data_IF_720263803231
#
_entry.id   IF_720263803231
#
_cell.length_a   1.000
_cell.length_b   1.000
_cell.length_c   1.000
_cell.angle_alpha   90.00
_cell.angle_beta   90.00
_cell.angle_gamma   90.00
#
_symmetry.space_group_name_H-M   'P 1'
#
loop_
_entity.id
_entity.type
_entity.pdbx_description
1 polymer ?
#
# COMPACT_ATOMS: atom_id res chain seq x y z
N UNK A 1 5.93 -15.22 1.93
CA UNK A 1 6.33 -13.86 2.56
C UNK A 1 7.61 -13.85 2.32
N UNK A 2 7.96 -12.33 2.40
CA UNK A 2 9.52 -12.20 2.15
C UNK A 2 10.19 -12.20 2.93
N UNK A 3 11.84 -12.50 3.19
CA UNK A 3 12.82 -12.53 4.30
C UNK A 3 12.41 -11.33 5.47
N UNK A 4 11.83 -10.41 4.50
CA UNK A 4 12.72 -8.95 5.36
C UNK A 4 11.68 -7.93 5.39
N UNK A 5 10.39 -8.23 4.98
CA UNK A 5 9.16 -7.28 4.54
C UNK A 5 8.66 -6.73 5.74
N UNK A 6 9.03 -7.40 7.10
CA UNK A 6 8.64 -6.64 8.30
C UNK A 6 9.73 -5.54 9.10
N UNK A 7 10.86 -4.90 8.08
CA UNK A 7 11.63 -4.17 8.85
C UNK A 7 10.81 -3.11 8.19
N UNK A 8 10.55 -2.26 8.74
CA UNK A 8 9.94 -0.57 8.28
C UNK A 8 10.85 0.37 7.55
N UNK A 9 9.54 0.98 6.52
CA UNK A 9 10.91 1.46 5.54
C UNK A 9 11.47 2.79 6.48
N UNK A 10 10.61 3.08 7.81
CA UNK A 10 11.05 4.77 8.05
C UNK A 10 12.18 4.09 8.74
N UNK A 11 12.39 3.32 9.39
CA UNK A 11 13.67 2.58 9.98
C UNK A 11 15.13 2.43 8.78
N UNK A 12 14.66 2.34 7.57
CA UNK A 12 15.47 2.13 6.65
C UNK A 12 16.16 3.32 6.58
N UNK A 13 15.75 4.67 6.64
CA UNK A 13 15.70 6.12 6.40
C UNK A 13 16.32 6.61 7.86
N UNK A 14 16.04 6.05 9.05
CA UNK A 14 17.18 6.61 10.02
C UNK A 14 18.33 5.84 10.07
N UNK A 15 18.45 4.68 9.72
CA UNK A 15 19.77 3.52 9.78
C UNK A 15 20.50 4.37 8.69
N UNK A 16 19.75 5.09 7.63
CA UNK A 16 20.92 5.59 6.65
C UNK A 16 21.70 6.53 6.71
N UNK A 17 21.72 7.42 7.63
CA UNK A 17 22.00 8.67 8.22
C UNK A 17 21.76 10.22 7.03
N UNK A 18 20.92 9.98 6.54
CA UNK A 18 19.94 11.09 5.16
C UNK A 18 19.21 11.79 6.53
N UNK A 19 19.01 12.91 6.58
CA UNK A 19 18.90 14.29 7.11
C UNK A 19 17.16 14.13 6.68
N UNK A 20 16.55 14.24 7.60
CA UNK A 20 14.85 14.35 6.84
C UNK A 20 14.89 15.07 5.86
N UNK A 21 14.22 14.94 4.92
CA UNK A 21 13.56 15.75 4.01
C UNK A 21 14.83 16.02 2.25
N UNK A 22 15.61 15.38 2.56
CA UNK A 22 16.63 16.19 1.67
C UNK A 22 16.73 14.84 0.76
N UNK A 23 16.01 13.48 -0.21
CA UNK A 23 15.58 12.79 -0.58
C UNK A 23 14.37 11.79 -0.52
N UNK A 24 13.29 10.99 -0.99
CA UNK A 24 12.22 10.65 -0.70
C UNK A 24 12.83 8.99 -1.05
N UNK A 25 12.86 8.38 -0.06
CA UNK A 25 13.64 6.76 -0.38
C UNK A 25 13.38 5.87 -1.78
N UNK A 26 11.93 6.14 -2.13
CA UNK A 26 11.37 6.16 -3.49
C UNK A 26 10.25 6.81 -4.29
N UNK A 27 10.08 7.03 -5.22
CA UNK A 27 9.35 7.75 -5.74
C UNK A 27 8.07 6.97 -6.29
N UNK A 28 8.16 6.49 -7.58
CA UNK A 28 6.52 5.77 -7.56
C UNK A 28 6.74 4.73 -6.96
N UNK A 29 5.14 3.85 -6.23
CA UNK A 29 4.83 2.83 -5.66
C UNK A 29 3.82 2.07 -6.47
N UNK A 30 3.97 0.99 -6.64
CA UNK A 30 3.38 -0.18 -7.12
C UNK A 30 2.60 -0.98 -6.01
N UNK A 31 1.62 -0.59 -6.04
CA UNK A 31 0.19 -1.72 -4.61
C UNK A 31 -0.10 -2.57 -5.30
N UNK A 32 -0.19 -4.02 -5.29
CA UNK A 32 -1.08 -5.06 -5.76
C UNK A 32 -1.88 -5.56 -4.45
N UNK A 33 -3.18 -5.17 -4.22
CA UNK A 33 -3.86 -5.50 -3.16
C UNK A 33 -4.71 -6.19 -3.79
N UNK A 34 -4.73 -7.17 -3.04
CA UNK A 34 -5.41 -8.41 -2.94
C UNK A 34 -6.09 -8.57 -1.80
N UNK A 35 -7.60 -8.29 -2.27
CA UNK A 35 -8.83 -8.33 -0.77
C UNK A 35 -9.79 -9.18 -1.47
N UNK A 36 -10.20 -9.68 -0.46
CA UNK A 36 -11.44 -10.37 -0.03
C UNK A 36 -12.70 -9.70 -0.38
N UNK A 37 -12.62 -9.25 -1.24
CA UNK A 37 -13.77 -8.16 -1.64
C UNK A 37 -15.32 -8.79 -1.30
N UNK A 38 -15.36 -10.29 -1.32
CA UNK A 38 -16.39 -10.68 -1.37
C UNK A 38 -17.36 -10.81 0.13
N UNK A 39 -18.26 -10.02 -0.20
CA UNK A 39 -19.56 -10.67 1.05
C UNK A 39 -20.49 -11.03 1.41
N UNK A 40 -20.85 -12.18 1.56
CA UNK A 40 -21.21 -13.11 1.79
C UNK A 40 -22.73 -12.58 2.78
N UNK A 41 -23.67 -12.67 1.97
CA UNK A 41 -25.29 -12.02 2.40
C UNK A 41 -25.97 -12.58 1.74
N UNK A 42 -27.20 -13.28 2.48
CA UNK A 42 -27.95 -14.57 1.99
C UNK A 42 -29.05 -13.40 1.05
N UNK A 43 -28.82 -13.82 -0.20
CA UNK A 43 -29.27 -13.62 -1.74
C UNK A 43 -29.39 -11.88 -1.56
N UNK A 44 -28.29 -11.44 -0.89
CA UNK A 44 -28.01 -9.61 -1.47
C UNK A 44 -26.57 -9.43 -2.55
N UNK A 45 -26.35 -9.44 -3.69
CA UNK A 45 -25.20 -8.98 -4.65
C UNK A 45 -24.42 -7.30 -4.10
N UNK A 46 -23.60 -7.99 -3.23
CA UNK A 46 -22.25 -6.97 -2.67
C UNK A 46 -21.46 -6.20 -3.99
N UNK A 47 -20.74 -5.19 -3.66
CA UNK A 47 -19.94 -4.83 -4.34
C UNK A 47 -19.24 -3.76 -3.56
N UNK A 48 -17.80 -3.74 -3.20
CA UNK A 48 -17.00 -3.17 -2.74
C UNK A 48 -16.16 -1.45 -3.81
N UNK A 49 -16.49 -0.59 -3.10
CA UNK A 49 -16.07 0.50 -4.33
C UNK A 49 -15.29 1.12 -3.40
N UNK A 50 -13.76 1.50 -3.41
CA UNK A 50 -13.01 2.13 -2.52
C UNK A 50 -13.38 3.64 -2.76
N UNK A 51 -13.46 3.73 -1.88
CA UNK A 51 -13.58 6.12 -2.01
C UNK A 51 -12.27 6.95 -1.29
N UNK A 52 -10.66 6.17 -0.77
CA UNK A 52 -9.92 6.64 -0.36
C UNK A 52 -8.58 5.08 0.19
N UNK A 53 -7.49 5.47 -0.40
CA UNK A 53 -6.59 4.29 -0.25
C UNK A 53 -6.30 5.27 0.74
N UNK A 54 -5.22 6.05 1.51
CA UNK A 54 -4.24 7.40 2.05
C UNK A 54 -3.77 7.98 1.25
N UNK A 55 -3.23 8.96 1.67
CA UNK A 55 -2.07 9.91 0.99
C UNK A 55 -1.11 9.12 0.51
N UNK A 56 -0.70 9.86 -0.61
CA UNK A 56 0.41 8.69 -1.51
C UNK A 56 1.66 10.36 -1.79
N UNK A 57 2.80 10.13 -1.66
CA UNK A 57 3.61 10.77 -1.36
C UNK A 57 4.35 11.50 -3.16
N UNK A 58 4.09 10.63 -4.05
CA UNK A 58 4.25 10.54 -5.29
C UNK A 58 3.42 10.15 -6.63
N UNK A 59 3.47 9.17 -6.71
CA UNK A 59 2.55 7.82 -7.48
C UNK A 59 2.33 7.05 -7.38
N UNK A 60 1.09 6.31 -7.00
CA UNK A 60 0.68 5.02 -6.75
C UNK A 60 -0.13 4.69 -8.00
N UNK A 61 0.18 3.44 -8.36
CA UNK A 61 -0.82 2.50 -9.50
C UNK A 61 -1.17 1.45 -8.44
N UNK A 62 -2.36 1.01 -8.83
CA UNK A 62 -3.39 0.02 -7.83
C UNK A 62 -4.24 -0.88 -8.70
N UNK A 63 -3.69 -2.24 -8.58
CA UNK A 63 -4.93 -3.21 -9.07
C UNK A 63 -5.46 -3.87 -7.99
N UNK A 64 -6.60 -3.94 -8.48
CA UNK A 64 -7.86 -4.41 -7.61
C UNK A 64 -8.24 -5.97 -8.48
N UNK A 65 -7.98 -7.17 -7.80
CA UNK A 65 -8.70 -8.28 -8.52
C UNK A 65 -9.60 -8.90 -7.69
N UNK A 66 -11.45 -8.72 -7.92
CA UNK A 66 -12.07 -9.18 -7.40
C UNK A 66 -12.41 -10.96 -7.09
#
# INVERSE_FOLDING_TARGET
MRRHQRYDAEQIVRDSGRAAGETPLFGPVLNIKVFDYHLDLPGIQAQTHTLATGPVNDLETGAFSG
#
